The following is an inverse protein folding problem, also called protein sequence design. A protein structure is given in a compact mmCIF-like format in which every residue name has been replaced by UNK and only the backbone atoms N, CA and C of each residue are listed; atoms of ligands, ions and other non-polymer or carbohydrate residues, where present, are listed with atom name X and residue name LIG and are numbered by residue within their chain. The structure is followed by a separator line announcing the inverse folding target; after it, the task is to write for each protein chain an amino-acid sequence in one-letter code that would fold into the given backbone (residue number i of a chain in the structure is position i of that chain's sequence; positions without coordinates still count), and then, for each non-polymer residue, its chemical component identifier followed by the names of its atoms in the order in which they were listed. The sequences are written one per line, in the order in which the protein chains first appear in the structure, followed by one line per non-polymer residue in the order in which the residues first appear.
data_IF_762780901258
#
_entry.id   IF_762780901258
#
_cell.length_a   1.000
_cell.length_b   1.000
_cell.length_c   1.000
_cell.angle_alpha   90.00
_cell.angle_beta   90.00
_cell.angle_gamma   90.00
#
_symmetry.space_group_name_H-M   'P 1'
#
loop_
_entity.id
_entity.type
_entity.pdbx_description
1 polymer ?
#
# COMPACT_ATOMS: atom_id res chain seq x y z
N UNK A 1 5.04 11.49 -16.37
CA UNK A 1 6.24 10.49 -16.55
C UNK A 1 7.43 10.86 -15.70
N UNK A 2 8.76 9.85 -14.94
CA UNK A 2 9.59 9.86 -14.15
C UNK A 2 10.41 10.22 -15.03
N UNK A 3 11.00 9.95 -16.55
CA UNK A 3 11.52 10.63 -17.46
C UNK A 3 11.65 11.90 -17.66
N UNK A 4 13.08 12.77 -17.40
CA UNK A 4 13.46 13.80 -18.49
C UNK A 4 12.56 13.66 -19.68
N UNK A 5 12.63 15.54 -20.24
CA UNK A 5 12.08 15.14 -21.47
C UNK A 5 13.02 15.11 -22.39
N UNK A 6 13.40 14.52 -23.42
CA UNK A 6 15.03 14.04 -24.45
C UNK A 6 15.31 15.78 -24.77
N UNK A 7 16.63 16.16 -24.21
CA UNK A 7 16.76 17.14 -24.91
C UNK A 7 17.86 16.99 -26.37
N UNK A 8 17.79 17.75 -27.43
CA UNK A 8 18.37 17.74 -28.59
C UNK A 8 19.37 18.66 -28.72
N UNK A 9 20.30 18.20 -29.35
CA UNK A 9 21.71 18.81 -29.48
C UNK A 9 21.77 19.37 -30.33
N UNK A 10 20.90 18.93 -31.71
CA UNK A 10 21.31 19.92 -32.76
C UNK A 10 19.80 20.25 -33.09
N UNK A 11 19.03 20.67 -34.35
CA UNK A 11 17.90 21.40 -34.81
C UNK A 11 17.42 20.69 -35.16
N UNK A 12 18.14 18.84 -35.99
CA UNK A 12 17.64 17.79 -35.95
C UNK A 12 17.48 16.51 -35.14
N UNK A 13 16.08 16.13 -34.93
CA UNK A 13 15.53 15.13 -34.19
C UNK A 13 15.52 13.46 -35.02
N UNK A 14 15.89 12.98 -34.37
CA UNK A 14 15.62 11.47 -35.23
C UNK A 14 14.41 11.08 -35.00
N UNK A 15 13.50 10.43 -35.86
CA UNK A 15 12.18 9.87 -35.58
C UNK A 15 11.70 9.33 -34.45
N UNK A 16 12.40 9.16 -33.64
CA UNK A 16 12.68 7.97 -32.67
C UNK A 16 13.10 9.05 -31.45
N UNK A 17 13.67 9.93 -31.62
CA UNK A 17 13.45 10.97 -30.51
C UNK A 17 12.07 11.68 -30.93
N UNK A 18 11.81 12.27 -31.65
CA UNK A 18 10.32 12.51 -32.06
C UNK A 18 8.86 11.72 -31.05
N UNK A 19 9.50 10.77 -32.00
CA UNK A 19 8.57 9.52 -31.10
C UNK A 19 8.15 9.80 -29.35
N UNK A 20 9.63 9.84 -29.09
CA UNK A 20 9.74 9.74 -27.51
C UNK A 20 9.17 11.11 -27.17
N UNK A 21 9.50 12.32 -27.34
CA UNK A 21 8.92 13.24 -27.39
C UNK A 21 7.33 13.90 -27.29
N UNK A 22 6.88 12.67 -28.25
CA UNK A 22 5.48 12.83 -28.51
C UNK A 22 4.76 12.11 -27.30
N UNK A 23 4.98 10.87 -26.90
CA UNK A 23 4.52 10.20 -25.29
C UNK A 23 4.91 11.28 -24.43
N UNK A 24 5.45 11.79 -24.55
CA UNK A 24 6.23 13.62 -22.90
C UNK A 24 4.87 14.22 -23.50
N UNK A 25 3.96 14.64 -24.20
CA UNK A 25 2.88 15.50 -24.24
C UNK A 25 2.16 15.12 -23.42
N UNK A 26 1.17 13.48 -23.70
CA UNK A 26 0.58 12.88 -23.32
C UNK A 26 0.67 13.16 -21.47
N UNK A 27 2.01 12.87 -21.25
CA UNK A 27 2.76 13.10 -19.92
C UNK A 27 2.19 14.70 -19.23
N UNK A 28 2.42 15.28 -19.95
CA UNK A 28 2.03 16.91 -19.66
C UNK A 28 0.55 16.76 -19.56
N UNK A 29 -0.48 16.19 -20.07
CA UNK A 29 -1.32 16.58 -20.21
C UNK A 29 -2.56 15.59 -19.29
N UNK A 30 -1.55 14.68 -18.63
CA UNK A 30 -2.18 13.89 -17.35
C UNK A 30 -0.94 14.07 -15.87
N UNK A 31 -0.23 15.05 -16.30
CA UNK A 31 0.70 15.64 -15.39
C UNK A 31 -0.14 15.98 -13.71
N UNK A 32 -1.48 16.75 -13.68
CA UNK A 32 -2.17 16.94 -12.83
C UNK A 32 -2.75 15.67 -11.93
N UNK A 33 -3.82 14.67 -12.98
CA UNK A 33 -4.03 14.01 -12.62
C UNK A 33 -3.05 12.93 -12.12
N UNK A 34 -2.06 12.44 -12.37
CA UNK A 34 -1.26 11.51 -12.24
C UNK A 34 -0.50 12.23 -10.83
N UNK A 35 -0.37 13.20 -10.55
CA UNK A 35 0.30 13.89 -9.04
C UNK A 35 -1.08 13.90 -7.90
N UNK A 36 -1.97 13.73 -8.15
CA UNK A 36 -3.35 13.82 -7.87
C UNK A 36 -3.15 11.52 -7.05
N UNK A 37 -3.03 11.26 -7.98
CA UNK A 37 -3.03 9.56 -8.35
C UNK A 37 -2.17 9.26 -7.39
N UNK A 38 -0.90 9.47 -7.67
CA UNK A 38 0.54 9.41 -7.03
C UNK A 38 0.11 10.14 -5.34
N UNK A 39 -0.54 11.19 -4.79
CA UNK A 39 -0.82 11.65 -3.19
C UNK A 39 -1.91 10.40 -3.13
N UNK A 40 -2.54 10.07 -3.49
CA UNK A 40 -3.78 8.77 -2.85
C UNK A 40 -2.81 7.75 -2.73
N UNK A 41 -2.23 7.14 -3.94
CA UNK A 41 -1.57 6.14 -3.83
C UNK A 41 -0.42 5.64 -2.58
N UNK A 42 0.36 6.91 -2.21
CA UNK A 42 0.72 7.41 -1.18
C UNK A 42 0.66 7.45 0.10
N UNK A 43 -1.21 7.83 -0.38
CA UNK A 43 -1.81 8.07 1.43
C UNK A 43 -2.16 6.55 2.02
N UNK A 44 -3.04 5.94 0.36
CA UNK A 44 -3.68 4.43 0.92
C UNK A 44 -2.61 3.62 1.42
N UNK A 45 -1.24 3.50 1.26
CA UNK A 45 -0.58 2.47 1.23
C UNK A 45 0.06 2.73 2.61
N UNK A 46 -0.47 3.82 3.59
CA UNK A 46 0.14 4.09 4.54
C UNK A 46 -0.75 3.84 5.91
N UNK A 47 -0.90 3.10 6.99
CA UNK A 47 -1.51 2.49 8.09
C UNK A 47 -0.86 3.00 9.47
N UNK A 48 -1.00 4.16 9.85
CA UNK A 48 -0.55 4.46 10.83
C UNK A 48 -0.63 3.76 12.61
N UNK A 49 0.43 3.58 13.00
CA UNK A 49 0.79 2.86 14.41
C UNK A 49 -0.64 3.34 15.15
N UNK A 50 -1.84 2.31 15.99
CA UNK A 50 -2.89 3.16 16.54
C UNK A 50 -2.50 3.73 17.95
N UNK A 51 -0.75 3.56 18.08
CA UNK A 51 -0.69 4.35 19.42
C UNK A 51 0.44 5.66 19.08
N UNK A 52 0.90 5.26 18.47
CA UNK A 52 1.82 7.00 18.54
C UNK A 52 2.11 7.36 17.17
N UNK A 53 1.16 6.66 16.35
CA UNK A 53 0.37 7.71 14.55
C UNK A 53 1.97 7.76 13.81
N UNK A 54 3.10 6.89 13.99
CA UNK A 54 3.91 6.79 13.09
C UNK A 54 3.30 5.69 12.21
N UNK A 55 3.76 6.00 10.72
CA UNK A 55 3.16 6.06 9.35
C UNK A 55 4.25 4.09 9.21
N UNK A 56 3.20 3.44 9.21
CA UNK A 56 3.52 2.01 8.77
C UNK A 56 3.12 2.01 7.15
N UNK A 57 4.13 1.27 6.61
CA UNK A 57 3.92 0.89 4.94
C UNK A 57 3.93 -0.80 5.12
N UNK A 58 3.14 -1.34 4.67
CA UNK A 58 3.39 -2.75 4.15
C UNK A 58 4.37 -3.32 3.10
N UNK A 59 5.14 -4.59 3.49
CA UNK A 59 6.60 -4.79 2.18
C UNK A 59 6.08 -6.07 1.51
N UNK A 60 4.86 -6.64 1.52
CA UNK A 60 4.68 -8.24 1.06
C UNK A 60 4.24 -9.33 2.19
N UNK A 61 4.78 -9.65 3.39
CA UNK A 61 4.39 -10.05 4.04
C UNK A 61 3.24 -10.58 4.57
N UNK A 62 2.90 -11.16 5.80
CA UNK A 62 1.86 -11.34 6.61
C UNK A 62 1.25 -9.79 7.18
N UNK A 63 -0.03 -9.40 7.80
CA UNK A 63 -0.73 -8.08 7.80
C UNK A 63 -0.43 -7.93 9.12
N UNK A 64 0.24 -8.32 10.30
CA UNK A 64 1.09 -7.95 11.70
C UNK A 64 1.86 -7.19 11.40
N UNK A 65 2.00 -6.02 12.03
CA UNK A 65 3.05 -5.08 12.20
C UNK A 65 3.37 -4.85 13.46
N UNK A 66 4.50 -4.56 14.03
CA UNK A 66 5.64 -4.52 15.02
C UNK A 66 6.06 -2.61 14.96
N UNK A 67 5.49 -1.87 15.88
CA UNK A 67 5.91 -0.39 15.93
C UNK A 67 7.69 -0.73 16.24
N UNK A 68 8.34 0.27 15.13
CA UNK A 68 9.52 0.28 15.24
C UNK A 68 10.19 1.35 16.93
N UNK A 69 9.20 2.27 17.01
CA UNK A 69 8.92 3.21 17.58
C UNK A 69 8.82 3.07 18.95
N UNK A 70 7.68 2.10 19.36
CA UNK A 70 6.48 1.93 20.51
C UNK A 70 6.79 0.62 20.80
N UNK A 71 7.27 -0.19 20.23
CA UNK A 71 6.75 -2.08 19.95
C UNK A 71 5.09 -2.60 19.68
N UNK A 72 4.22 -0.97 19.63
CA UNK A 72 2.58 -1.77 19.72
C UNK A 72 2.75 -2.66 18.44
N UNK A 73 1.59 -3.92 18.88
CA UNK A 73 1.26 -4.54 17.76
C UNK A 73 0.24 -4.33 17.07
N UNK A 74 0.12 -4.62 16.01
CA UNK A 74 -1.33 -4.33 15.15
C UNK A 74 -1.30 -4.90 13.66
N UNK A 75 -2.60 -4.97 13.53
CA UNK A 75 -2.94 -5.16 12.21
C UNK A 75 -3.02 -3.90 10.89
N UNK A 76 -2.12 -4.17 10.02
CA UNK A 76 -2.52 -3.39 8.78
C UNK A 76 -3.64 -3.04 8.46
N UNK A 77 -4.46 -4.28 8.18
CA UNK A 77 -5.68 -4.59 7.01
C UNK A 77 -6.49 -3.73 7.82
N UNK A 78 -6.74 -3.36 9.29
CA UNK A 78 -7.72 -2.77 10.00
C UNK A 78 -7.75 -1.50 10.54
N UNK A 79 -5.76 -1.49 11.10
CA UNK A 79 -4.89 -0.18 11.65
C UNK A 79 -5.32 -0.52 13.41
N UNK A 80 -5.97 -1.98 13.63
CA UNK A 80 -6.31 -1.82 15.24
C UNK A 80 -5.53 -2.48 15.84
N UNK A 81 -5.14 -2.47 17.32
CA UNK A 81 -4.17 -3.29 18.34
C UNK A 81 -4.70 -4.53 18.52
N UNK A 82 -4.29 -4.83 19.03
CA UNK A 82 -4.41 -6.29 19.62
C UNK A 82 -5.85 -6.41 20.86
N UNK A 83 -5.78 -5.64 21.16
CA UNK A 83 -7.23 -5.59 22.07
C UNK A 83 -8.68 -5.10 21.87
N UNK A 84 -8.23 -4.13 20.69
CA UNK A 84 -9.45 -3.59 19.61
C UNK A 84 -9.98 -4.85 18.85
N UNK A 85 -9.15 -6.06 18.24
CA UNK A 85 -9.38 -6.97 17.01
C UNK A 85 -10.69 -7.82 17.70
N UNK A 86 -11.40 -8.50 17.01
CA UNK A 86 -11.74 -9.94 17.10
C UNK A 86 -10.96 -11.13 17.34
N UNK A 87 -10.81 -11.41 18.07
CA UNK A 87 -9.72 -12.60 18.12
C UNK A 87 -10.27 -13.74 19.21
N UNK A 88 -9.64 -15.08 19.25
CA UNK A 88 -9.78 -16.17 20.24
C UNK A 88 -9.27 -15.50 21.49
N UNK A 89 -9.70 -15.52 22.59
CA UNK A 89 -9.35 -14.88 23.99
C UNK A 89 -8.67 -15.83 24.61
N UNK A 90 -9.12 -17.03 24.40
CA UNK A 90 -7.94 -18.02 25.49
C UNK A 90 -6.63 -18.60 24.50
N UNK A 91 -6.28 -17.75 23.76
CA UNK A 91 -4.71 -18.47 23.02
C UNK A 91 -3.86 -17.24 23.32
N UNK A 92 -2.60 -17.56 23.17
CA UNK A 92 -1.79 -16.61 23.86
C UNK A 92 -0.96 -16.02 22.45
N UNK A 93 -1.82 -16.29 21.12
CA UNK A 93 -0.83 -16.08 20.07
C UNK A 93 -1.14 -14.97 18.92
N UNK A 94 -1.83 -14.15 20.33
CA UNK A 94 -1.86 -12.08 20.38
C UNK A 94 -2.41 -11.85 19.05
N UNK A 95 -1.89 -10.74 18.32
CA UNK A 95 -2.54 -10.83 16.93
C UNK A 95 -2.55 -11.50 15.97
N UNK A 96 -2.10 -12.67 15.94
CA UNK A 96 -2.53 -13.70 14.62
C UNK A 96 -3.97 -14.70 15.32
N UNK A 97 -4.31 -14.17 16.53
CA UNK A 97 -5.60 -15.06 16.47
C UNK A 97 -6.54 -13.99 15.90
N UNK A 98 -6.55 -12.80 15.60
CA UNK A 98 -7.44 -12.03 14.67
C UNK A 98 -7.45 -12.19 13.17
N UNK A 99 -6.87 -12.95 12.99
CA UNK A 99 -6.29 -13.41 11.24
C UNK A 99 -6.97 -15.28 11.48
N UNK A 100 -7.22 -15.50 12.10
CA UNK A 100 -7.95 -17.07 11.87
C UNK A 100 -9.21 -17.21 11.97
N UNK A 101 -9.32 -17.85 10.88
CA UNK A 101 -10.99 -18.26 10.04
C UNK A 101 -11.71 -17.39 9.38
N UNK A 102 -10.78 -15.88 9.07
CA UNK A 102 -11.48 -14.41 8.61
C UNK A 102 -12.38 -14.68 7.60
N UNK A 103 -12.17 -15.60 6.68
CA UNK A 103 -13.04 -16.04 5.80
C UNK A 103 -14.32 -16.30 6.23
N UNK A 104 -14.54 -16.89 7.48
CA UNK A 104 -15.69 -17.39 8.20
C UNK A 104 -16.40 -16.30 8.95
N UNK A 105 -15.42 -15.03 9.10
CA UNK A 105 -15.81 -13.98 10.11
C UNK A 105 -15.41 -12.78 9.99
N UNK A 106 -16.63 -12.02 9.72
CA UNK A 106 -16.67 -10.82 8.68
C UNK A 106 -16.15 -9.27 10.23
N UNK A 107 -15.89 -9.81 11.14
CA UNK A 107 -14.95 -9.23 12.04
C UNK A 107 -13.23 -9.34 12.13
N UNK A 108 -12.93 -10.17 11.48
CA UNK A 108 -11.66 -10.85 10.97
C UNK A 108 -10.96 -10.50 9.77
N UNK A 109 -9.72 -10.21 9.95
CA UNK A 109 -8.69 -10.02 8.81
C UNK A 109 -7.93 -10.81 8.02
N UNK A 110 -7.80 -10.41 6.50
CA UNK A 110 -7.02 -11.70 6.48
C UNK A 110 -5.53 -11.77 6.73
N UNK A 111 -4.96 -13.18 6.73
CA UNK A 111 -3.47 -13.14 7.17
C UNK A 111 -2.60 -12.65 6.61
N UNK A 112 -2.90 -13.19 4.97
CA UNK A 112 -2.14 -12.03 3.99
C UNK A 112 -3.04 -11.47 2.63
N UNK A 113 -2.56 -10.61 2.70
CA UNK A 113 -3.31 -9.92 1.31
C UNK A 113 -3.35 -10.32 0.31
N UNK A 114 -2.54 -11.63 -0.24
CA UNK A 114 -2.80 -12.30 -1.02
C UNK A 114 -4.45 -12.79 -0.74
N UNK A 115 -4.61 -13.47 0.41
CA UNK A 115 -5.79 -13.88 0.70
C UNK A 115 -7.33 -13.34 0.01
N UNK A 116 -7.41 -12.16 -0.10
CA UNK A 116 -8.34 -11.19 -0.49
C UNK A 116 -9.02 -11.80 -1.34
N UNK A 117 -8.22 -12.41 -2.62
CA UNK A 117 -8.72 -13.11 -3.78
C UNK A 117 -9.62 -14.70 -3.50
N UNK A 118 -9.34 -15.15 -2.98
CA UNK A 118 -9.51 -16.84 -2.37
C UNK A 118 -10.82 -16.60 -2.16
N UNK A 119 -11.65 -15.85 -1.36
CA UNK A 119 -13.01 -15.81 -0.51
C UNK A 119 -14.30 -15.81 -1.46
N UNK A 120 -14.06 -15.06 -2.61
CA UNK A 120 -15.04 -15.54 -4.02
C UNK A 120 -15.52 -16.13 -4.75
N UNK A 121 -15.05 -17.63 -4.23
CA UNK A 121 -15.34 -18.70 -5.57
C UNK A 121 -16.12 -19.86 -4.56
#
# INVERSE_FOLDING_TARGET
CRKACPKFEDDYATDELIAEMEKHFICAALADDKRELDRYVELGQKVPCPNCGLAGMKDGACTHMTCPKCSQLWCYFCGKKVEDCDRARDSNNGIFDHNHNWERNPKRCPMYLTQIHEVND
#
